data_IF_065500893840
#
_entry.id   IF_065500893840
#
_cell.length_a   1.000
_cell.length_b   1.000
_cell.length_c   1.000
_cell.angle_alpha   90.00
_cell.angle_beta   90.00
_cell.angle_gamma   90.00
#
_symmetry.space_group_name_H-M   'P 1'
#
loop_
_entity.id
_entity.type
_entity.pdbx_description
1 polymer ?
#
# COMPACT_ATOMS: atom_id res chain seq x y z
N UNK A 1 -8.19 -12.43 -1.90
CA UNK A 1 -8.27 -12.01 -0.08
C UNK A 1 -8.27 -10.73 -1.00
N UNK A 2 -7.82 -10.01 -1.53
CA UNK A 2 -7.96 -8.57 -1.80
C UNK A 2 -9.13 -8.16 -2.82
N UNK A 3 -9.57 -8.95 -3.64
CA UNK A 3 -10.79 -8.37 -3.94
C UNK A 3 -12.00 -8.56 -2.96
N UNK A 4 -12.27 -9.46 -2.02
CA UNK A 4 -12.83 -9.27 -1.39
C UNK A 4 -13.20 -8.24 -0.32
N UNK A 5 -11.96 -8.02 -0.11
CA UNK A 5 -12.09 -7.11 0.96
C UNK A 5 -11.91 -5.57 0.31
N UNK A 6 -11.16 -5.30 -0.91
CA UNK A 6 -11.40 -3.44 -1.64
C UNK A 6 -12.71 -3.95 -2.43
N UNK A 7 -13.21 -5.20 -2.89
CA UNK A 7 -14.20 -5.10 -4.10
C UNK A 7 -13.68 -4.63 -4.88
N UNK A 8 -12.13 -4.69 -5.50
CA UNK A 8 -11.44 -4.32 -6.89
C UNK A 8 -11.24 -5.88 -7.44
N UNK A 9 -11.40 -5.72 -8.96
CA UNK A 9 -10.68 -6.89 -9.45
C UNK A 9 -9.05 -6.67 -9.78
N UNK A 10 -7.87 -7.48 -9.70
CA UNK A 10 -6.81 -7.12 -10.14
C UNK A 10 -6.26 -6.09 -11.37
N UNK A 11 -7.29 -6.65 -12.47
CA UNK A 11 -6.99 -5.79 -13.36
C UNK A 11 -7.69 -4.46 -13.54
N UNK A 12 -8.69 -4.08 -12.69
CA UNK A 12 -9.08 -2.81 -12.38
C UNK A 12 -8.13 -1.60 -11.65
N UNK A 13 -7.28 -2.56 -10.97
CA UNK A 13 -5.99 -1.64 -10.24
C UNK A 13 -4.74 -1.69 -10.78
N UNK A 14 -4.72 -2.46 -12.39
CA UNK A 14 -3.88 -2.24 -12.98
C UNK A 14 -3.61 -0.59 -13.81
N UNK A 15 -2.54 -0.07 -14.00
CA UNK A 15 -2.25 1.01 -14.54
C UNK A 15 -2.83 2.59 -13.43
N UNK A 16 -3.19 2.22 -12.09
CA UNK A 16 -3.67 3.02 -10.89
C UNK A 16 -2.29 2.75 -10.04
N UNK A 17 -2.71 4.08 -9.49
CA UNK A 17 -1.07 3.94 -8.10
C UNK A 17 -2.05 4.00 -7.11
N UNK A 18 -1.08 3.09 -6.14
CA UNK A 18 -2.07 2.95 -4.53
C UNK A 18 -2.45 3.71 -3.64
N UNK A 19 -1.33 5.24 -4.09
CA UNK A 19 -2.18 6.73 -3.75
C UNK A 19 -3.29 7.46 -3.87
N UNK A 20 -3.55 6.86 -5.77
CA UNK A 20 -5.24 6.79 -6.29
C UNK A 20 -6.68 6.91 -5.12
N UNK A 21 -6.11 5.94 -4.57
CA UNK A 21 -7.44 5.06 -3.51
C UNK A 21 -6.93 5.43 -2.19
N UNK A 22 -6.23 6.49 -1.84
CA UNK A 22 -5.69 6.56 -0.11
C UNK A 22 -6.97 8.24 -0.31
N UNK A 23 -7.21 8.86 1.01
CA UNK A 23 -8.24 9.63 1.68
C UNK A 23 -6.97 10.68 1.01
N UNK A 24 -7.54 11.90 0.94
CA UNK A 24 -6.86 13.09 0.59
C UNK A 24 -5.74 13.75 1.52
N UNK A 25 -6.57 13.96 2.95
CA UNK A 25 -5.91 14.33 4.30
C UNK A 25 -4.63 13.04 4.62
N UNK A 26 -4.69 11.78 4.39
CA UNK A 26 -3.52 11.02 4.53
C UNK A 26 -2.56 10.56 3.71
N UNK A 27 -2.41 11.59 2.11
CA UNK A 27 -1.67 11.02 1.22
C UNK A 27 -0.25 11.61 1.68
N UNK A 28 0.05 12.80 2.61
CA UNK A 28 1.39 13.16 3.18
C UNK A 28 1.78 12.17 3.62
N UNK A 29 1.28 11.64 4.90
CA UNK A 29 1.89 10.33 5.59
C UNK A 29 2.00 9.20 4.17
N UNK A 30 1.31 8.92 3.69
CA UNK A 30 1.74 8.02 2.61
C UNK A 30 2.82 8.11 1.54
N UNK A 31 2.82 9.12 1.39
CA UNK A 31 4.06 9.50 0.83
C UNK A 31 5.69 9.51 1.37
N UNK A 32 5.03 9.84 2.88
CA UNK A 32 6.88 9.93 3.38
C UNK A 32 6.61 7.99 3.70
N UNK A 33 5.96 7.50 3.81
CA UNK A 33 6.22 5.80 4.62
C UNK A 33 6.62 5.69 2.94
N UNK A 34 6.53 5.40 1.89
CA UNK A 34 6.99 5.60 0.67
C UNK A 34 8.35 5.91 0.26
N UNK A 35 8.58 7.34 1.14
CA UNK A 35 9.96 7.40 0.59
C UNK A 35 10.87 6.74 1.99
N UNK A 36 10.44 6.43 2.98
CA UNK A 36 11.44 5.85 4.09
C UNK A 36 11.54 4.47 3.08
N UNK A 37 10.18 3.52 2.84
CA UNK A 37 10.44 2.08 1.92
C UNK A 37 11.42 2.27 1.15
N UNK A 38 11.78 3.50 -0.12
CA UNK A 38 12.74 3.43 -0.91
C UNK A 38 13.97 3.30 -0.18
N UNK A 39 14.22 4.36 0.66
CA UNK A 39 15.49 4.44 1.53
C UNK A 39 16.02 3.43 2.43
N UNK A 40 14.94 2.82 3.27
CA UNK A 40 15.64 1.68 4.22
C UNK A 40 15.30 0.41 3.95
N UNK A 41 14.45 -0.19 2.80
CA UNK A 41 13.91 -1.22 2.21
C UNK A 41 12.77 -1.74 3.61
N UNK A 42 12.25 -1.71 4.75
CA UNK A 42 11.68 -2.27 5.74
C UNK A 42 10.99 -1.17 6.66
N UNK A 43 9.95 -0.65 6.10
CA UNK A 43 9.27 0.46 7.33
C UNK A 43 7.91 0.06 7.18
N UNK A 44 6.92 0.07 8.25
CA UNK A 44 5.61 0.18 8.26
C UNK A 44 5.06 1.52 8.51
N UNK A 45 3.66 1.60 7.22
CA UNK A 45 2.73 2.83 7.22
C UNK A 45 2.49 2.96 8.65
N UNK A 46 2.02 4.24 9.06
CA UNK A 46 0.60 4.59 10.28
C UNK A 46 -0.29 3.95 9.24
N UNK A 47 -1.67 4.34 10.00
CA UNK A 47 -2.84 3.67 9.59
C UNK A 47 -3.39 4.96 8.58
N UNK A 48 -3.87 4.65 7.61
CA UNK A 48 -4.46 5.46 6.59
C UNK A 48 -5.94 4.76 5.99
N UNK A 49 -6.77 5.76 5.22
CA UNK A 49 -8.15 5.55 4.53
C UNK A 49 -7.93 5.05 3.76
N UNK A 50 -8.32 3.88 3.02
CA UNK A 50 -8.46 3.59 1.63
C UNK A 50 -9.73 3.37 1.31
N UNK A 51 -9.95 3.49 -0.31
CA UNK A 51 -11.20 3.67 -0.79
C UNK A 51 -11.63 1.83 -1.32
N UNK A 52 -12.77 1.72 -1.04
CA UNK A 52 -13.34 0.42 -1.46
C UNK A 52 -14.23 0.83 -2.97
N UNK A 53 -14.49 -0.46 -3.40
CA UNK A 53 -15.01 0.07 -5.01
C UNK A 53 -16.52 0.21 -4.56
N UNK A 54 -17.03 -0.03 -3.23
CA UNK A 54 -18.39 0.27 -2.82
C UNK A 54 -18.40 1.41 -2.23
N UNK A 55 -17.24 2.61 -2.52
CA UNK A 55 -17.15 3.64 -1.98
C UNK A 55 -17.37 3.65 -0.19
N UNK A 56 -16.92 3.31 0.14
CA UNK A 56 -16.53 2.86 1.79
C UNK A 56 -15.30 3.04 2.17
N UNK A 57 -14.78 4.11 2.88
CA UNK A 57 -13.35 4.28 3.43
C UNK A 57 -13.36 2.35 4.62
N UNK A 58 -11.94 2.30 4.28
CA UNK A 58 -11.55 1.00 5.77
C UNK A 58 -10.33 1.59 5.89
N UNK A 59 -10.12 1.35 6.80
CA UNK A 59 -8.26 2.01 7.88
C UNK A 59 -7.72 0.57 7.84
N UNK A 60 -6.48 0.53 6.55
CA UNK A 60 -5.45 -0.20 6.13
C UNK A 60 -4.10 0.11 6.97
N UNK A 61 -3.02 -0.63 7.12
CA UNK A 61 -2.02 -0.49 7.42
C UNK A 61 -0.96 -0.90 6.90
N UNK A 62 -0.04 -0.61 6.18
CA UNK A 62 1.11 -1.72 5.01
C UNK A 62 2.47 -1.65 5.48
N UNK A 63 2.86 -2.90 5.90
CA UNK A 63 4.13 -3.21 5.45
C UNK A 63 5.17 -3.51 4.11
N UNK A 64 5.93 -2.70 4.25
CA UNK A 64 7.19 -3.12 2.88
C UNK A 64 8.19 -3.63 3.21
N UNK A 65 8.30 -4.74 2.49
CA UNK A 65 10.29 -5.47 2.41
C UNK A 65 10.29 -5.14 0.98
N UNK A 66 12.00 -4.50 0.89
CA UNK A 66 12.76 -5.06 -0.42
C UNK A 66 12.90 -6.09 -0.22
N UNK A 67 12.78 -6.46 -1.80
CA UNK A 67 12.78 -7.73 -2.55
C UNK A 67 14.64 -7.51 -3.02
N UNK A 68 15.77 -7.70 -2.80
CA UNK A 68 17.29 -7.49 -2.83
C UNK A 68 17.33 -8.45 -3.78
N UNK A 69 18.31 -8.51 -5.31
CA UNK A 69 18.31 -9.16 -5.98
C UNK A 69 19.85 -9.59 -5.66
N UNK A 70 19.85 -11.24 -5.37
CA UNK A 70 20.89 -11.83 -4.80
C UNK A 70 22.67 -11.76 -5.12
N UNK A 71 22.29 -11.52 -6.11
CA UNK A 71 23.41 -11.53 -7.55
C UNK A 71 23.94 -10.29 -8.00
N UNK A 72 22.83 -9.36 -7.95
CA UNK A 72 23.23 -7.82 -8.35
C UNK A 72 23.11 -7.05 -6.62
N UNK A 73 22.78 -7.43 -5.73
CA UNK A 73 22.90 -6.21 -4.19
C UNK A 73 21.60 -5.36 -4.25
N UNK A 74 20.97 -5.30 -5.63
CA UNK A 74 19.86 -4.20 -6.02
C UNK A 74 18.63 -4.61 -5.37
N UNK A 75 17.86 -3.33 -5.09
CA UNK A 75 16.31 -3.69 -4.98
C UNK A 75 15.74 -4.03 -6.28
N UNK A 76 15.74 -5.24 -6.81
CA UNK A 76 14.25 -5.65 -7.43
C UNK A 76 13.10 -5.00 -7.45
N UNK A 77 11.95 -5.86 -6.15
CA UNK A 77 10.88 -5.02 -6.01
C UNK A 77 10.62 -5.11 -4.62
N UNK A 78 9.44 -4.37 -4.22
CA UNK A 78 8.99 -4.44 -2.70
C UNK A 78 7.69 -5.38 -2.78
N UNK A 79 7.98 -5.83 -2.02
CA UNK A 79 6.43 -6.72 -1.49
C UNK A 79 5.70 -6.16 -0.10
N UNK A 80 4.94 -5.45 -0.96
CA UNK A 80 4.05 -4.76 0.37
C UNK A 80 2.78 -6.00 1.21
N UNK A 81 2.86 -5.96 2.12
CA UNK A 81 1.42 -7.09 2.98
C UNK A 81 0.75 -5.25 4.10
N UNK A 82 0.12 -5.44 3.55
CA UNK A 82 -1.56 -5.08 4.21
C UNK A 82 -2.40 -5.54 5.16
N UNK A 83 -2.53 -5.16 6.17
CA UNK A 83 -3.99 -5.44 7.25
C UNK A 83 -4.70 -4.56 7.14
N UNK A 84 -6.05 -4.75 7.91
CA UNK A 84 -6.87 -4.17 8.28
C UNK A 84 -6.88 -4.41 9.36
N UNK A 85 -7.09 -2.82 9.63
CA UNK A 85 -7.17 -2.33 11.02
C UNK A 85 -8.27 -2.31 11.49
N UNK A 86 -9.13 -1.66 10.54
CA UNK A 86 -11.09 -1.12 11.30
C UNK A 86 -11.84 -0.95 9.71
N UNK A 87 -13.24 -1.53 9.99
CA UNK A 87 -14.09 -1.10 9.48
C UNK A 87 -15.19 -0.38 9.92
N UNK A 88 -15.58 0.88 8.55
CA UNK A 88 -16.29 2.64 9.08
C UNK A 88 -17.82 2.03 8.83
#
# INVERSE_FOLDING_TARGET
RARQILGYDPFEIIGHTYFDFVHPDDLAVIVRAYKLWKENGNEKSESYRFLTKDDQWILLQTSSRAHINTWTGKVESYICTTYIIEWY
#
